data_IF_726322036460
#
_entry.id   IF_726322036460
#
_cell.length_a   1.000
_cell.length_b   1.000
_cell.length_c   1.000
_cell.angle_alpha   90.00
_cell.angle_beta   90.00
_cell.angle_gamma   90.00
#
_symmetry.space_group_name_H-M   'P 1'
#
loop_
_entity.id
_entity.type
_entity.pdbx_description
1 polymer ?
#
# COMPACT_ATOMS: atom_id res chain seq x y z
N UNK A 1 -32.37 -57.54 -31.89
CA UNK A 1 -31.02 -56.30 -32.91
C UNK A 1 -30.53 -56.40 -31.51
N UNK A 2 -29.47 -56.83 -31.58
CA UNK A 2 -27.97 -56.68 -30.89
C UNK A 2 -27.58 -55.17 -30.35
N UNK A 3 -27.32 -54.98 -29.37
CA UNK A 3 -26.13 -54.01 -28.48
C UNK A 3 -25.61 -54.51 -27.46
N UNK A 4 -24.38 -55.31 -27.31
CA UNK A 4 -23.67 -55.14 -26.35
C UNK A 4 -22.78 -53.97 -25.87
N UNK A 5 -23.09 -53.29 -24.63
CA UNK A 5 -21.70 -52.93 -23.81
C UNK A 5 -21.60 -52.83 -22.52
N UNK A 6 -20.54 -53.80 -22.00
CA UNK A 6 -20.30 -53.80 -20.74
C UNK A 6 -19.38 -53.03 -20.40
N UNK A 7 -19.55 -52.66 -18.87
CA UNK A 7 -18.03 -52.45 -18.19
C UNK A 7 -18.07 -50.62 -18.20
N UNK A 8 -17.38 -50.31 -17.49
CA UNK A 8 -16.54 -50.23 -16.15
C UNK A 8 -17.01 -49.47 -14.75
N UNK A 9 -16.67 -49.41 -13.82
CA UNK A 9 -16.24 -48.98 -12.68
C UNK A 9 -16.73 -48.08 -11.87
N UNK A 10 -17.02 -47.94 -10.58
CA UNK A 10 -16.95 -47.05 -9.42
C UNK A 10 -15.71 -45.84 -9.53
N UNK A 11 -16.19 -44.92 -9.18
CA UNK A 11 -15.51 -44.67 -7.77
C UNK A 11 -16.15 -43.62 -6.61
N UNK A 12 -16.03 -44.24 -5.35
CA UNK A 12 -16.90 -43.83 -4.38
C UNK A 12 -15.84 -42.20 -3.37
N UNK A 13 -16.72 -41.73 -3.20
CA UNK A 13 -16.33 -41.20 -1.67
C UNK A 13 -15.25 -39.89 -1.73
N UNK A 14 -16.00 -38.58 -1.88
CA UNK A 14 -15.35 -37.65 -0.98
C UNK A 14 -16.52 -36.87 -0.08
N UNK A 15 -16.95 -37.29 0.54
CA UNK A 15 -18.00 -35.85 1.59
C UNK A 15 -16.78 -35.46 2.51
N UNK A 16 -16.55 -33.83 1.92
CA UNK A 16 -15.78 -33.33 2.69
C UNK A 16 -17.12 -32.79 3.74
N UNK A 17 -16.29 -33.49 5.20
CA UNK A 17 -16.71 -32.81 5.99
C UNK A 17 -16.95 -31.29 6.62
N UNK A 18 -18.03 -30.30 6.68
CA UNK A 18 -17.95 -29.05 7.00
C UNK A 18 -18.21 -28.92 8.01
N UNK A 19 -16.86 -29.10 9.14
CA UNK A 19 -16.75 -28.80 10.21
C UNK A 19 -16.41 -27.33 10.62
N UNK A 20 -17.96 -26.79 11.22
CA UNK A 20 -17.94 -25.12 12.03
C UNK A 20 -17.41 -25.36 12.70
N UNK A 21 -15.99 -24.83 13.11
CA UNK A 21 -15.18 -23.69 13.26
C UNK A 21 -15.67 -22.98 14.74
N UNK A 22 -16.36 -23.02 15.59
CA UNK A 22 -16.45 -21.84 16.69
C UNK A 22 -15.35 -21.05 16.84
N UNK A 23 -14.75 -19.93 16.17
CA UNK A 23 -13.78 -19.03 16.92
C UNK A 23 -14.07 -18.56 18.48
N UNK A 24 -13.62 -19.27 19.50
CA UNK A 24 -13.65 -18.93 20.32
C UNK A 24 -12.83 -17.50 20.45
N UNK A 25 -13.44 -16.18 20.72
CA UNK A 25 -12.38 -14.75 21.06
C UNK A 25 -11.30 -15.19 22.34
N UNK A 26 -10.52 -15.59 22.22
CA UNK A 26 -9.46 -15.40 23.52
C UNK A 26 -8.68 -13.85 23.30
N UNK A 27 -8.92 -13.18 24.19
CA UNK A 27 -8.15 -12.07 24.50
C UNK A 27 -7.49 -12.01 25.03
N UNK A 28 -6.07 -12.48 25.02
CA UNK A 28 -4.66 -12.67 25.30
C UNK A 28 -4.36 -11.23 25.82
N UNK A 29 -4.74 -10.63 27.13
CA UNK A 29 -3.96 -8.84 27.33
C UNK A 29 -2.94 -9.42 27.31
N UNK A 30 -2.03 -9.43 26.86
CA UNK A 30 -0.43 -9.37 27.64
C UNK A 30 -0.07 -7.74 27.35
N UNK A 31 -0.59 -7.87 29.02
CA UNK A 31 0.46 -6.84 29.42
C UNK A 31 2.05 -6.38 29.37
N UNK A 32 2.63 -6.07 27.69
CA UNK A 32 3.50 -5.82 27.78
C UNK A 32 4.04 -4.23 28.63
N UNK A 33 5.03 -4.30 29.13
CA UNK A 33 5.32 -3.15 29.75
C UNK A 33 5.77 -2.05 29.16
N UNK A 34 5.29 -0.78 29.52
CA UNK A 34 5.07 0.56 28.59
C UNK A 34 6.54 0.61 28.49
N UNK A 35 6.65 0.60 26.59
CA UNK A 35 7.81 1.32 25.86
C UNK A 35 7.16 2.96 25.83
N UNK A 36 7.20 3.21 26.64
CA UNK A 36 7.30 5.31 26.51
C UNK A 36 8.91 5.72 25.66
N UNK A 37 9.11 4.74 24.44
CA UNK A 37 10.17 5.14 23.81
C UNK A 37 9.56 5.89 22.99
N UNK A 38 9.86 7.48 22.73
CA UNK A 38 9.76 8.49 22.04
C UNK A 38 9.57 8.65 20.94
N UNK A 39 8.12 8.83 21.25
CA UNK A 39 6.49 9.19 20.20
C UNK A 39 5.71 9.87 21.46
N UNK A 40 6.16 10.87 22.26
CA UNK A 40 5.28 10.92 23.71
C UNK A 40 5.11 12.51 23.79
N UNK A 41 6.39 13.40 22.86
CA UNK A 41 6.30 14.56 22.83
C UNK A 41 6.18 15.50 21.84
N UNK A 42 5.18 15.18 20.85
CA UNK A 42 5.05 16.07 19.61
C UNK A 42 3.06 16.42 19.50
N UNK A 43 2.69 17.09 20.81
CA UNK A 43 1.16 16.66 21.06
C UNK A 43 0.56 17.90 21.79
N UNK A 44 1.22 18.63 21.87
CA UNK A 44 0.69 20.11 23.31
C UNK A 44 1.47 21.21 23.30
N UNK A 45 0.87 21.51 21.86
CA UNK A 45 1.26 23.38 21.41
C UNK A 45 0.02 23.31 20.19
N UNK A 46 -1.33 23.82 21.07
CA UNK A 46 -2.18 23.76 20.39
C UNK A 46 -3.47 25.31 20.78
N UNK A 47 -3.14 26.47 21.55
CA UNK A 47 -3.63 26.72 22.06
C UNK A 47 -3.43 28.19 22.63
N UNK A 48 -2.14 28.70 22.25
CA UNK A 48 -1.69 30.20 23.16
C UNK A 48 -0.71 31.04 22.13
N UNK A 49 -1.25 30.86 20.74
CA UNK A 49 -1.46 32.12 19.86
C UNK A 49 -2.65 33.45 19.35
N UNK A 50 -3.21 33.38 20.23
CA UNK A 50 -4.41 34.35 19.56
C UNK A 50 -3.88 35.51 20.57
N UNK A 51 -3.98 37.01 19.96
CA UNK A 51 -3.78 38.49 20.17
C UNK A 51 -2.45 38.40 20.16
N UNK A 52 -2.31 39.70 20.06
CA UNK A 52 -1.00 40.77 19.66
C UNK A 52 0.30 40.19 19.41
N UNK A 53 1.10 40.41 18.15
CA UNK A 53 1.38 41.77 17.72
C UNK A 53 1.03 42.13 16.03
N UNK A 54 1.17 43.24 16.44
CA UNK A 54 1.11 44.36 15.03
C UNK A 54 2.38 45.14 14.89
N UNK A 55 3.48 44.86 14.44
CA UNK A 55 3.87 45.38 13.81
C UNK A 55 5.52 44.77 13.55
N UNK A 56 5.92 43.63 13.54
CA UNK A 56 6.99 43.00 13.34
C UNK A 56 6.40 41.96 12.56
N UNK A 57 4.83 41.90 11.83
CA UNK A 57 4.02 40.63 10.83
C UNK A 57 4.83 40.61 9.77
N UNK A 58 5.43 42.02 9.03
CA UNK A 58 4.67 42.23 7.26
C UNK A 58 6.22 40.90 6.76
N UNK A 59 7.23 40.97 7.39
CA UNK A 59 8.20 40.37 6.75
C UNK A 59 8.31 38.29 6.91
N UNK A 60 7.17 38.38 8.22
CA UNK A 60 6.73 36.85 8.14
C UNK A 60 6.10 36.93 7.78
N UNK A 61 4.83 37.11 7.46
CA UNK A 61 3.69 37.26 6.38
C UNK A 61 3.60 37.24 5.00
N UNK A 62 4.92 37.73 4.59
CA UNK A 62 5.42 37.94 3.56
C UNK A 62 6.45 36.80 3.00
N UNK A 63 6.69 36.03 4.21
CA UNK A 63 7.94 35.11 3.67
C UNK A 63 6.62 33.96 3.53
N UNK A 64 5.53 33.66 4.53
CA UNK A 64 4.73 32.85 4.69
C UNK A 64 3.70 32.79 2.98
N UNK A 65 3.36 34.06 2.63
CA UNK A 65 2.71 34.44 1.35
C UNK A 65 3.80 33.88 0.16
N UNK A 66 4.92 33.99 0.03
CA UNK A 66 6.04 33.19 -0.59
C UNK A 66 5.50 31.92 -0.71
N UNK A 67 5.69 31.32 0.42
CA UNK A 67 5.48 29.31 0.29
C UNK A 67 4.76 29.03 0.30
N UNK A 68 3.26 29.67 0.56
CA UNK A 68 2.40 29.39 -0.28
C UNK A 68 2.08 29.28 -1.75
N UNK A 69 2.20 30.90 -2.28
CA UNK A 69 2.67 30.98 -3.59
C UNK A 69 3.00 30.01 -4.36
N UNK A 70 4.58 29.63 -3.76
CA UNK A 70 5.67 28.65 -4.83
C UNK A 70 4.65 27.25 -4.31
N UNK A 71 4.22 27.02 -3.33
CA UNK A 71 3.19 25.82 -2.82
C UNK A 71 2.58 25.50 -3.91
N UNK A 72 1.46 26.40 -4.16
CA UNK A 72 0.62 26.71 -5.27
C UNK A 72 0.79 26.05 -6.63
N UNK A 73 2.05 26.99 -6.91
CA UNK A 73 2.31 26.75 -8.21
C UNK A 73 2.87 25.33 -8.49
N UNK A 74 3.65 24.70 -8.08
CA UNK A 74 4.07 23.75 -8.00
C UNK A 74 3.59 22.48 -7.28
N UNK A 75 1.82 22.47 -7.18
CA UNK A 75 1.19 21.63 -6.53
C UNK A 75 1.26 20.36 -7.59
N UNK A 76 1.14 20.51 -8.95
CA UNK A 76 0.87 19.55 -9.80
C UNK A 76 2.10 18.78 -9.84
N UNK A 77 3.21 19.28 -10.09
CA UNK A 77 4.86 18.77 -9.76
C UNK A 77 4.82 18.06 -8.61
N UNK A 78 4.95 18.46 -7.56
CA UNK A 78 4.95 17.40 -6.26
C UNK A 78 3.55 16.55 -5.88
N UNK A 79 2.55 16.48 -6.34
CA UNK A 79 1.66 15.49 -6.52
C UNK A 79 1.90 14.62 -7.02
N UNK A 80 2.35 14.71 -8.58
CA UNK A 80 2.95 13.68 -9.23
C UNK A 80 4.19 12.61 -8.62
N UNK A 81 5.03 13.71 -8.19
CA UNK A 81 6.49 13.15 -7.60
C UNK A 81 6.02 12.18 -6.65
N UNK A 82 5.08 12.89 -5.66
CA UNK A 82 4.46 11.90 -3.87
C UNK A 82 3.88 10.69 -5.07
N UNK A 83 3.31 10.72 -5.84
CA UNK A 83 2.34 9.78 -6.34
C UNK A 83 3.51 8.41 -7.25
N UNK A 84 4.56 9.04 -8.21
CA UNK A 84 5.86 8.07 -8.71
C UNK A 84 6.58 7.40 -7.69
N UNK A 85 6.73 8.16 -6.40
CA UNK A 85 7.72 7.69 -4.92
C UNK A 85 6.97 6.62 -4.38
N UNK A 86 5.48 6.54 -4.45
CA UNK A 86 4.83 5.81 -3.59
C UNK A 86 4.58 4.83 -4.16
N UNK A 87 4.08 5.12 -5.78
CA UNK A 87 4.78 3.81 -6.46
C UNK A 87 5.85 3.18 -6.38
N UNK A 88 6.57 3.44 -7.16
CA UNK A 88 8.54 2.67 -6.83
C UNK A 88 8.90 2.06 -5.68
N UNK A 89 7.87 2.82 -4.20
CA UNK A 89 8.82 2.17 -2.99
C UNK A 89 7.78 1.14 -2.32
N UNK A 90 5.99 0.79 -3.13
CA UNK A 90 5.23 0.09 -2.65
C UNK A 90 5.29 -1.12 -4.01
N UNK A 91 5.51 -0.71 -5.09
CA UNK A 91 5.38 -1.77 -6.02
C UNK A 91 6.60 -2.61 -6.46
N UNK A 92 7.63 -2.05 -6.95
CA UNK A 92 9.21 -2.61 -6.81
C UNK A 92 9.21 -3.72 -6.36
N UNK A 93 9.17 -4.12 -5.55
CA UNK A 93 9.30 -5.68 -4.82
C UNK A 93 8.49 -6.87 -5.67
N UNK A 94 7.26 -5.96 -5.64
CA UNK A 94 6.43 -6.98 -6.27
C UNK A 94 6.51 -7.45 -7.58
N UNK A 95 6.66 -6.53 -8.41
CA UNK A 95 6.98 -6.36 -9.94
C UNK A 95 8.22 -7.13 -9.92
N UNK A 96 9.61 -7.12 -9.56
CA UNK A 96 10.86 -7.58 -9.65
C UNK A 96 10.72 -9.19 -8.87
N UNK A 97 10.24 -9.52 -8.30
CA UNK A 97 9.26 -11.19 -7.66
C UNK A 97 8.40 -11.16 -9.07
N UNK A 98 7.46 -10.74 -9.87
CA UNK A 98 6.50 -11.31 -11.05
C UNK A 98 7.68 -11.19 -12.31
N UNK A 99 8.68 -10.65 -12.06
CA UNK A 99 9.50 -10.34 -13.42
C UNK A 99 10.38 -11.46 -13.59
N UNK A 100 10.97 -12.16 -12.50
CA UNK A 100 11.46 -13.71 -12.87
C UNK A 100 10.22 -14.38 -13.54
N UNK A 101 8.99 -14.54 -13.06
CA UNK A 101 7.72 -15.66 -14.06
C UNK A 101 7.81 -15.16 -15.44
N UNK A 102 7.70 -13.86 -15.59
CA UNK A 102 7.52 -12.83 -16.77
C UNK A 102 8.55 -13.52 -18.09
N UNK A 103 10.10 -12.94 -17.61
CA UNK A 103 10.56 -13.68 -18.69
C UNK A 103 10.95 -15.03 -19.05
N UNK A 104 10.47 -16.32 -18.26
CA UNK A 104 10.42 -17.37 -18.81
C UNK A 104 9.26 -17.67 -19.63
N UNK A 105 8.39 -16.86 -19.84
CA UNK A 105 7.54 -16.93 -20.70
C UNK A 105 7.70 -16.32 -22.15
N UNK A 106 7.76 -17.18 -23.43
CA UNK A 106 7.63 -16.77 -24.43
C UNK A 106 6.49 -15.44 -25.26
N UNK A 107 5.37 -15.38 -24.93
CA UNK A 107 4.50 -14.40 -25.27
C UNK A 107 4.34 -13.66 -24.24
N UNK A 108 4.70 -12.50 -23.92
CA UNK A 108 3.66 -11.60 -22.92
C UNK A 108 2.71 -10.90 -23.22
N UNK A 109 1.81 -10.83 -22.26
CA UNK A 109 0.70 -9.97 -22.36
C UNK A 109 1.33 -8.32 -22.13
N UNK A 110 0.49 -7.30 -22.94
CA UNK A 110 0.89 -5.78 -22.80
C UNK A 110 0.58 -5.51 -21.33
N UNK A 111 0.44 -6.09 -20.29
CA UNK A 111 0.71 -5.61 -18.95
C UNK A 111 1.72 -6.55 -18.69
N UNK A 112 2.23 -7.60 -18.80
CA UNK A 112 3.33 -8.03 -18.56
C UNK A 112 5.01 -7.18 -19.39
N UNK A 113 4.68 -6.83 -20.72
CA UNK A 113 5.53 -5.44 -21.02
C UNK A 113 5.49 -4.05 -20.71
N UNK A 114 4.26 -3.77 -19.91
CA UNK A 114 4.42 -2.47 -19.26
C UNK A 114 4.72 -2.46 -17.57
N UNK A 115 4.80 -3.98 -17.10
CA UNK A 115 5.45 -3.96 -15.78
C UNK A 115 7.38 -4.18 -16.16
N UNK A 116 7.70 -4.91 -17.17
CA UNK A 116 9.13 -4.70 -17.49
C UNK A 116 9.85 -3.68 -17.94
N UNK A 117 9.11 -2.37 -18.58
CA UNK A 117 9.18 -1.58 -18.94
C UNK A 117 9.18 -0.38 -17.99
N UNK A 118 8.00 -0.52 -16.92
CA UNK A 118 8.37 0.01 -15.75
C UNK A 118 9.24 -0.51 -14.91
N UNK A 119 9.75 -1.46 -14.33
CA UNK A 119 10.49 -1.94 -14.16
C UNK A 119 12.13 -1.31 -14.59
N UNK A 120 12.55 -1.45 -16.13
CA UNK A 120 13.58 -0.76 -16.57
C UNK A 120 13.86 0.88 -15.56
N UNK A 121 12.63 1.14 -16.31
CA UNK A 121 12.68 2.38 -15.73
C UNK A 121 12.29 3.43 -14.20
N UNK A 122 12.39 2.27 -13.02
CA UNK A 122 12.56 2.26 -12.32
C UNK A 122 13.12 1.56 -11.02
N UNK A 123 14.51 0.99 -11.87
CA UNK A 123 15.19 0.42 -10.83
C UNK A 123 16.04 1.57 -10.46
#
# INVERSE_FOLDING_TARGET
MAFALANVALNKGMVVSAEKQKRTAVISSVLGKAHLGRRGFLLSVSLASSVSSTSQNDSKTALMQKYLKKSEENKAKNDKERLQDYYKRNYKDYFEFIEGSIKAKKELSESEKGILDWLQSNK
#
